data_IF_495361466245
#
_entry.id   IF_495361466245
#
_cell.length_a   1.000
_cell.length_b   1.000
_cell.length_c   1.000
_cell.angle_alpha   90.00
_cell.angle_beta   90.00
_cell.angle_gamma   90.00
#
_symmetry.space_group_name_H-M   'P 1'
#
loop_
_entity.id
_entity.type
_entity.pdbx_description
1 polymer ?
#
# COMPACT_ATOMS: atom_id res chain seq x y z
N UNK A 1 -7.86 16.24 24.13
CA UNK A 1 -6.66 14.84 24.22
C UNK A 1 -7.55 13.39 24.40
N UNK A 2 -7.09 12.38 23.47
CA UNK A 2 -7.60 11.26 24.03
C UNK A 2 -6.33 10.33 24.67
N UNK A 3 -6.51 9.51 25.78
CA UNK A 3 -5.53 8.92 26.47
C UNK A 3 -5.31 7.52 25.45
N UNK A 4 -4.21 7.68 24.66
CA UNK A 4 -3.75 6.31 24.19
C UNK A 4 -2.33 5.36 25.35
N UNK A 5 -2.79 3.79 24.99
CA UNK A 5 -1.09 3.34 25.86
C UNK A 5 -0.70 3.04 24.79
N UNK A 6 0.66 2.71 24.21
CA UNK A 6 1.32 1.71 23.43
C UNK A 6 2.87 0.68 23.72
N UNK A 7 2.78 -0.08 23.05
CA UNK A 7 4.13 -0.62 23.66
C UNK A 7 5.15 -0.38 22.59
N UNK A 8 5.97 0.04 23.21
CA UNK A 8 7.34 0.53 22.35
C UNK A 8 8.42 -0.79 22.95
N UNK A 9 10.18 -0.45 22.15
CA UNK A 9 10.78 -1.30 22.57
C UNK A 9 11.47 -0.04 23.49
N UNK A 10 12.29 -1.17 23.98
CA UNK A 10 13.32 -0.33 24.85
C UNK A 10 14.51 0.28 24.46
N UNK A 11 14.73 0.33 23.06
CA UNK A 11 15.77 1.22 22.47
C UNK A 11 14.79 2.75 22.07
N UNK A 12 13.50 2.71 21.74
CA UNK A 12 12.76 3.57 21.44
C UNK A 12 11.80 4.38 22.67
N UNK A 13 12.13 3.83 24.02
CA UNK A 13 12.02 4.63 25.40
C UNK A 13 13.37 5.54 25.24
N UNK A 14 14.27 5.00 25.04
CA UNK A 14 15.63 5.38 25.68
C UNK A 14 15.60 6.64 24.20
N UNK A 15 15.58 6.48 23.21
CA UNK A 15 15.76 7.41 22.26
C UNK A 15 14.68 8.48 22.46
N UNK A 16 13.52 8.16 23.04
CA UNK A 16 12.16 9.16 22.85
C UNK A 16 12.22 10.07 23.92
N UNK A 17 12.60 9.36 25.52
CA UNK A 17 13.51 10.26 26.43
C UNK A 17 14.46 11.48 26.23
N UNK A 18 15.29 10.69 24.74
CA UNK A 18 16.83 11.34 24.94
C UNK A 18 16.38 12.61 24.32
N UNK A 19 15.66 12.16 23.00
CA UNK A 19 15.25 13.64 22.06
C UNK A 19 14.11 14.32 22.53
N UNK A 20 13.02 14.04 23.36
CA UNK A 20 12.52 15.13 23.85
C UNK A 20 13.02 15.81 25.31
N UNK A 21 13.92 15.45 25.56
CA UNK A 21 14.92 16.28 26.74
C UNK A 21 15.93 17.23 25.66
N UNK A 22 16.60 16.85 24.84
CA UNK A 22 16.88 18.08 23.35
C UNK A 22 16.19 19.10 23.44
N UNK A 23 14.85 18.72 22.62
CA UNK A 23 14.28 19.36 22.46
C UNK A 23 13.19 20.35 23.10
N UNK A 24 13.52 20.05 24.77
CA UNK A 24 12.87 20.74 25.86
C UNK A 24 11.80 20.33 25.95
N UNK A 25 10.86 19.28 25.46
CA UNK A 25 9.32 18.79 25.20
C UNK A 25 9.13 17.89 25.95
N UNK A 26 7.58 17.44 26.16
CA UNK A 26 7.64 16.10 26.57
C UNK A 26 7.36 15.25 26.20
N UNK A 27 7.47 14.10 26.38
CA UNK A 27 7.91 13.04 25.44
C UNK A 27 6.38 12.57 24.81
N UNK A 28 5.21 12.95 25.09
CA UNK A 28 3.87 13.35 24.63
C UNK A 28 4.15 13.96 23.50
N UNK A 29 4.40 15.32 23.98
CA UNK A 29 4.51 16.44 22.91
C UNK A 29 5.39 15.86 21.30
N UNK A 30 6.65 15.11 21.75
CA UNK A 30 7.49 14.76 20.61
C UNK A 30 6.61 13.50 19.67
N UNK A 31 5.91 12.92 20.68
CA UNK A 31 4.98 11.85 20.26
C UNK A 31 3.80 12.46 19.44
N UNK A 32 3.36 13.36 19.15
CA UNK A 32 2.13 13.81 18.68
C UNK A 32 2.64 14.88 17.12
N UNK A 33 4.06 15.30 17.43
CA UNK A 33 4.58 15.99 16.31
C UNK A 33 4.96 14.95 15.45
N UNK A 34 5.38 13.35 15.92
CA UNK A 34 5.78 12.54 15.00
C UNK A 34 4.59 12.01 14.49
N UNK A 35 3.48 12.10 15.02
CA UNK A 35 1.76 11.45 14.59
C UNK A 35 1.76 12.89 12.99
N UNK A 36 1.88 13.93 13.60
CA UNK A 36 1.59 14.97 12.88
C UNK A 36 2.39 14.45 11.25
N UNK A 37 3.89 14.80 11.77
CA UNK A 37 5.22 14.51 10.64
C UNK A 37 4.66 13.83 9.34
N UNK A 38 4.44 12.06 9.73
CA UNK A 38 3.82 11.24 9.32
C UNK A 38 2.52 11.60 8.78
N UNK A 39 1.67 11.75 9.02
CA UNK A 39 0.70 12.15 8.67
C UNK A 39 0.77 13.46 7.39
N UNK A 40 1.73 14.09 7.68
CA UNK A 40 2.44 14.89 6.11
C UNK A 40 3.14 14.77 5.27
N UNK A 41 3.84 13.30 5.80
CA UNK A 41 4.42 12.26 4.72
C UNK A 41 3.82 11.63 3.87
N UNK A 42 4.52 11.89 2.84
CA UNK A 42 3.44 10.90 1.05
C UNK A 42 3.67 9.94 1.70
N UNK A 43 2.46 9.31 1.72
CA UNK A 43 2.94 7.77 1.51
C UNK A 43 3.55 7.24 0.64
N UNK A 44 4.87 6.78 0.92
CA UNK A 44 5.84 6.11 0.10
C UNK A 44 5.92 5.46 -1.56
N UNK A 45 4.01 5.30 -1.70
CA UNK A 45 4.12 6.05 -3.66
C UNK A 45 3.00 7.10 -3.39
N UNK A 46 2.66 8.17 -4.02
CA UNK A 46 1.29 8.32 -4.07
C UNK A 46 1.13 7.58 -5.46
N UNK A 47 -0.25 6.80 -5.52
CA UNK A 47 -0.60 5.84 -6.88
C UNK A 47 0.00 6.89 -8.10
N UNK A 48 1.02 6.57 -9.13
CA UNK A 48 1.00 7.30 -10.30
C UNK A 48 -0.50 7.61 -10.97
N UNK A 49 -0.47 9.02 -11.04
CA UNK A 49 -1.76 9.66 -11.16
C UNK A 49 -1.78 9.25 -12.66
N UNK A 50 -0.48 8.84 -13.51
CA UNK A 50 -0.39 8.79 -15.19
C UNK A 50 -0.43 6.86 -15.06
N UNK A 51 -0.09 6.07 -14.23
CA UNK A 51 -0.23 4.26 -14.31
C UNK A 51 -1.54 4.33 -13.98
N UNK A 52 -2.47 5.18 -13.20
CA UNK A 52 -4.15 4.95 -13.15
C UNK A 52 -4.57 5.88 -14.27
N UNK A 53 -4.30 6.54 -15.13
CA UNK A 53 -4.90 7.19 -16.27
C UNK A 53 -4.44 6.33 -17.48
N UNK A 54 -3.30 5.12 -17.64
CA UNK A 54 -2.97 4.24 -18.34
C UNK A 54 -3.75 3.37 -18.44
N UNK A 55 -4.32 2.38 -16.80
CA UNK A 55 -5.08 1.25 -16.47
C UNK A 55 -6.73 1.65 -16.83
N UNK A 56 -7.02 3.31 -17.02
CA UNK A 56 -8.49 3.68 -17.37
C UNK A 56 -8.53 3.96 -18.43
N UNK A 57 -7.52 3.71 -19.62
CA UNK A 57 -7.65 3.88 -20.22
C UNK A 57 -7.66 2.39 -21.12
N UNK A 58 -6.49 1.70 -20.94
CA UNK A 58 -7.00 0.20 -21.46
C UNK A 58 -8.21 -0.36 -21.16
N UNK A 59 -8.68 -0.09 -19.93
CA UNK A 59 -10.18 -0.84 -19.42
C UNK A 59 -10.87 -0.07 -20.29
N UNK A 60 -11.25 1.28 -20.83
CA UNK A 60 -12.03 1.92 -21.62
C UNK A 60 -12.05 1.25 -23.11
N UNK A 61 -10.53 1.29 -23.43
CA UNK A 61 -10.45 0.42 -24.73
C UNK A 61 -10.73 -1.27 -24.56
N UNK A 62 -10.87 -1.90 -24.11
CA UNK A 62 -11.27 -3.20 -23.48
C UNK A 62 -12.62 -3.30 -23.75
N UNK A 63 -13.32 -2.16 -22.97
CA UNK A 63 -15.31 -1.93 -23.11
C UNK A 63 -15.53 -1.91 -24.27
N UNK A 64 -14.73 -1.27 -25.24
CA UNK A 64 -15.13 -1.53 -26.68
C UNK A 64 -15.06 -2.32 -27.73
N UNK A 65 -14.43 -2.81 -27.02
CA UNK A 65 -14.31 -4.16 -27.82
C UNK A 65 -15.99 -5.01 -27.37
N UNK A 66 -16.26 -5.58 -28.30
CA UNK A 66 -17.36 -6.02 -28.78
C UNK A 66 -16.97 -7.77 -28.82
N UNK A 67 -16.45 -7.84 -27.35
CA UNK A 67 -16.34 -9.62 -27.08
C UNK A 67 -17.63 -10.31 -27.35
N UNK A 68 -17.72 -11.82 -28.17
CA UNK A 68 -18.85 -12.30 -28.10
C UNK A 68 -19.06 -13.09 -26.18
N UNK A 69 -20.20 -12.74 -25.80
CA UNK A 69 -20.37 -13.36 -24.78
C UNK A 69 -20.66 -14.84 -25.25
N UNK A 70 -19.99 -15.59 -25.81
CA UNK A 70 -20.05 -17.01 -25.59
C UNK A 70 -20.02 -17.49 -24.75
N UNK A 71 -20.48 -18.44 -23.83
CA UNK A 71 -20.21 -19.10 -22.80
C UNK A 71 -18.95 -19.96 -22.24
N UNK A 72 -18.10 -19.69 -21.31
CA UNK A 72 -16.67 -20.14 -21.44
C UNK A 72 -16.82 -21.33 -22.08
N UNK A 73 -15.83 -21.83 -23.26
CA UNK A 73 -15.80 -23.07 -23.73
C UNK A 73 -14.26 -23.51 -23.21
N UNK A 74 -13.71 -23.18 -21.90
CA UNK A 74 -12.84 -23.25 -21.50
C UNK A 74 -12.75 -23.95 -19.68
N UNK A 75 -12.61 -24.88 -19.64
CA UNK A 75 -12.39 -24.81 -17.83
C UNK A 75 -10.99 -24.37 -17.62
N UNK A 76 -11.19 -23.87 -16.17
CA UNK A 76 -9.81 -23.72 -15.14
C UNK A 76 -8.64 -24.47 -14.84
N UNK A 77 -9.23 -25.52 -15.30
CA UNK A 77 -8.36 -27.05 -14.71
C UNK A 77 -6.96 -26.91 -16.29
N UNK A 78 -8.14 -27.14 -17.00
CA UNK A 78 -7.66 -26.96 -18.71
C UNK A 78 -6.79 -26.09 -19.21
N UNK A 79 -6.62 -24.87 -18.65
CA UNK A 79 -5.64 -23.55 -18.33
C UNK A 79 -4.76 -23.56 -18.34
N UNK A 80 -4.82 -24.05 -17.08
CA UNK A 80 -3.68 -24.47 -16.00
C UNK A 80 -2.67 -25.50 -16.36
N UNK A 81 -3.02 -26.83 -17.29
CA UNK A 81 -2.84 -28.14 -17.45
C UNK A 81 -1.61 -27.35 -18.89
N UNK A 82 -2.48 -26.71 -20.04
CA UNK A 82 -2.07 -26.34 -21.68
C UNK A 82 -0.99 -25.31 -21.06
N UNK A 83 -1.17 -24.25 -19.68
CA UNK A 83 0.28 -23.24 -19.23
C UNK A 83 1.37 -24.23 -18.72
N UNK A 84 1.19 -25.44 -18.02
CA UNK A 84 2.32 -26.01 -17.61
C UNK A 84 3.05 -26.46 -18.71
N UNK A 85 2.16 -27.26 -19.91
CA UNK A 85 2.73 -27.81 -20.62
C UNK A 85 3.65 -27.14 -21.44
N UNK A 86 3.42 -26.01 -22.08
CA UNK A 86 4.02 -24.84 -22.09
C UNK A 86 5.21 -24.23 -22.00
N UNK A 87 5.31 -24.38 -20.43
CA UNK A 87 6.61 -24.17 -20.18
C UNK A 87 7.39 -25.34 -19.44
N UNK A 88 6.97 -26.52 -19.72
CA UNK A 88 7.96 -27.16 -19.51
C UNK A 88 8.40 -28.19 -20.71
N UNK A 89 8.81 -27.72 -21.52
CA UNK A 89 9.61 -27.62 -22.63
C UNK A 89 10.77 -26.95 -22.97
#
# INVERSE_FOLDING_TARGET
>A
MVRKQVYIEPRQEELLKRRAKELGISEAELIRRGIDQIAHMPSALPPSMQAWEEEKAFIRERMRMRVPQTGRTWTRDELYDERLERFSS
#
